data_IF_693816577388
#
_entry.id   IF_693816577388
#
_cell.length_a   1.000
_cell.length_b   1.000
_cell.length_c   1.000
_cell.angle_alpha   90.00
_cell.angle_beta   90.00
_cell.angle_gamma   90.00
#
_symmetry.space_group_name_H-M   'P 1'
#
loop_
_entity.id
_entity.type
_entity.pdbx_description
1 polymer ?
#
# COMPACT_ATOMS: atom_id res chain seq x y z
N UNK A 1 14.17 -5.27 7.40
CA UNK A 1 13.84 -3.90 7.15
C UNK A 1 12.85 -3.59 6.21
N UNK A 2 11.63 -3.22 5.61
CA UNK A 2 11.33 -2.90 4.74
C UNK A 2 10.70 -1.24 4.66
N UNK A 3 10.90 -1.18 3.96
CA UNK A 3 10.91 0.80 3.49
C UNK A 3 9.74 0.55 2.26
N UNK A 4 8.75 1.93 2.30
CA UNK A 4 7.75 2.23 0.93
C UNK A 4 7.84 4.09 1.36
N UNK A 5 8.47 4.36 0.14
CA UNK A 5 8.33 5.81 -0.32
C UNK A 5 6.96 6.37 -0.79
N UNK A 6 6.73 7.66 -0.87
CA UNK A 6 5.84 7.74 -1.32
C UNK A 6 5.82 9.11 -2.72
N UNK A 7 5.41 9.18 -3.52
CA UNK A 7 5.29 10.36 -5.09
C UNK A 7 5.91 9.33 -6.14
N UNK A 8 6.46 8.29 -5.89
CA UNK A 8 7.27 7.81 -6.88
C UNK A 8 8.57 8.81 -7.48
N UNK A 9 8.66 9.42 -7.24
CA UNK A 9 9.86 10.84 -7.74
C UNK A 9 10.87 10.30 -8.71
N UNK A 10 11.43 10.84 -9.45
CA UNK A 10 12.32 9.80 -10.38
C UNK A 10 13.17 9.32 -10.20
N UNK A 11 14.07 9.61 -9.01
CA UNK A 11 15.41 9.08 -8.09
C UNK A 11 15.05 8.24 -7.32
N UNK A 12 13.45 7.42 -7.10
CA UNK A 12 13.14 6.43 -6.49
C UNK A 12 13.80 4.67 -7.55
N UNK A 13 13.57 5.33 -8.40
CA UNK A 13 14.14 3.70 -9.18
C UNK A 13 15.74 3.77 -8.91
N UNK A 14 16.49 4.69 -9.21
CA UNK A 14 17.78 4.83 -8.91
C UNK A 14 18.54 4.48 -7.71
N UNK A 15 17.95 4.43 -6.94
CA UNK A 15 18.48 4.46 -5.32
C UNK A 15 18.77 3.05 -5.29
N UNK A 16 19.40 2.17 -4.21
CA UNK A 16 20.22 0.91 -3.88
C UNK A 16 19.89 1.05 -2.63
N UNK A 17 18.39 -0.10 -1.99
CA UNK A 17 17.88 -0.73 -3.30
C UNK A 17 17.20 0.08 -3.76
N UNK A 18 16.16 -0.23 -4.71
CA UNK A 18 15.35 0.82 -5.60
C UNK A 18 14.26 0.70 -4.64
N UNK A 19 13.42 2.32 -4.45
CA UNK A 19 12.61 2.16 -3.61
C UNK A 19 10.88 1.76 -4.11
N UNK A 20 10.37 0.83 -3.62
CA UNK A 20 8.73 0.66 -3.41
C UNK A 20 7.89 1.90 -3.11
N UNK A 21 7.35 2.55 -3.90
CA UNK A 21 6.65 3.53 -3.52
C UNK A 21 5.11 3.69 -4.08
N UNK A 22 4.23 4.67 -3.11
CA UNK A 22 3.03 5.02 -3.87
C UNK A 22 3.23 6.11 -4.97
N UNK A 23 2.62 5.86 -6.16
CA UNK A 23 2.93 6.83 -7.09
C UNK A 23 1.46 7.19 -7.35
N UNK A 24 1.34 9.27 -6.98
CA UNK A 24 0.01 9.73 -7.73
C UNK A 24 -0.21 9.88 -9.07
N UNK A 25 -1.21 10.22 -9.00
CA UNK A 25 -1.60 10.96 -10.48
C UNK A 25 -1.30 12.32 -9.84
N UNK A 26 -0.04 12.74 -10.00
CA UNK A 26 0.37 14.53 -9.82
C UNK A 26 -0.07 15.12 -10.79
N UNK A 27 -0.65 15.13 -12.39
CA UNK A 27 -0.52 16.04 -12.89
C UNK A 27 -1.67 15.85 -13.17
N UNK A 28 -2.78 14.54 -12.85
CA UNK A 28 -4.35 15.16 -12.91
C UNK A 28 -4.43 15.75 -11.44
N UNK A 29 -3.75 15.63 -10.37
CA UNK A 29 -4.31 16.23 -9.30
C UNK A 29 -4.04 17.84 -9.26
N UNK A 30 -3.09 18.65 -10.17
CA UNK A 30 -2.46 19.50 -10.23
C UNK A 30 -3.58 20.39 -11.21
N UNK A 31 -3.69 19.44 -12.62
CA UNK A 31 -4.84 19.97 -13.29
C UNK A 31 -6.14 20.45 -12.54
N UNK A 32 -6.74 18.83 -12.05
CA UNK A 32 -8.48 19.40 -11.57
C UNK A 32 -8.76 20.30 -10.08
N UNK A 33 -7.04 20.63 -9.44
CA UNK A 33 -6.97 21.30 -8.43
C UNK A 33 -6.94 23.07 -9.18
N UNK A 34 -6.46 22.90 -10.00
CA UNK A 34 -6.29 24.58 -11.18
C UNK A 34 -7.99 24.39 -11.83
N UNK A 35 -8.89 23.97 -12.09
CA UNK A 35 -10.13 23.24 -12.64
C UNK A 35 -10.98 23.90 -11.67
N UNK A 36 -10.89 23.73 -10.05
CA UNK A 36 -11.64 23.98 -9.08
C UNK A 36 -11.59 24.87 -8.82
N UNK A 37 -10.73 25.42 -8.85
CA UNK A 37 -10.50 26.76 -7.94
C UNK A 37 -10.76 27.74 -9.25
N UNK A 38 -10.88 27.89 -10.72
CA UNK A 38 -11.21 28.50 -11.56
C UNK A 38 -12.57 28.58 -11.45
N UNK A 39 -13.17 26.96 -10.89
CA UNK A 39 -14.68 27.10 -10.86
C UNK A 39 -15.08 28.24 -9.36
N UNK A 40 -14.04 28.31 -9.06
CA UNK A 40 -14.48 28.11 -7.38
C UNK A 40 -15.00 30.28 -7.51
N UNK A 41 -14.25 30.76 -8.31
CA UNK A 41 -14.80 32.06 -8.78
C UNK A 41 -16.14 32.50 -9.24
N UNK A 42 -16.92 31.67 -9.62
CA UNK A 42 -17.91 31.74 -10.43
C UNK A 42 -18.97 31.86 -10.05
N UNK A 43 -19.97 32.84 -9.85
CA UNK A 43 -21.31 32.62 -9.35
C UNK A 43 -21.77 31.56 -9.27
N UNK A 44 -22.60 30.83 -7.98
CA UNK A 44 -23.10 29.82 -7.79
C UNK A 44 -22.02 28.46 -7.80
N UNK A 45 -20.69 28.59 -7.50
CA UNK A 45 -20.10 27.72 -7.20
C UNK A 45 -20.23 26.55 -6.44
N UNK A 46 -20.51 25.47 -6.62
CA UNK A 46 -20.41 24.29 -5.12
C UNK A 46 -19.21 23.61 -5.20
N UNK A 47 -18.45 23.15 -3.59
CA UNK A 47 -17.33 22.70 -3.60
C UNK A 47 -17.72 21.23 -3.98
N UNK A 48 -16.75 20.53 -4.40
CA UNK A 48 -16.18 19.58 -4.91
C UNK A 48 -15.56 18.56 -4.14
N UNK A 49 -15.35 17.09 -3.92
CA UNK A 49 -14.43 16.72 -3.35
C UNK A 49 -14.09 15.47 -4.08
N UNK A 50 -12.66 15.55 -4.30
CA UNK A 50 -12.52 14.28 -5.93
C UNK A 50 -11.64 13.41 -5.13
N UNK A 51 -11.89 11.95 -5.00
CA UNK A 51 -10.66 10.94 -4.90
C UNK A 51 -9.98 10.66 -5.91
N UNK A 52 -8.87 10.33 -5.58
CA UNK A 52 -7.83 9.98 -6.78
C UNK A 52 -7.25 8.18 -6.15
N UNK A 53 -6.58 7.70 -7.27
CA UNK A 53 -6.71 6.19 -7.34
C UNK A 53 -5.00 6.44 -7.29
N UNK A 54 -4.30 5.78 -6.28
CA UNK A 54 -2.74 5.72 -6.30
C UNK A 54 -2.74 4.54 -6.62
N UNK A 55 -1.63 4.50 -7.08
CA UNK A 55 -0.85 3.15 -7.46
C UNK A 55 0.54 2.87 -6.53
N UNK A 56 0.73 1.32 -6.20
CA UNK A 56 1.61 0.75 -5.87
C UNK A 56 2.69 0.54 -6.93
N UNK A 57 3.63 0.99 -6.74
CA UNK A 57 5.07 0.48 -7.64
C UNK A 57 5.79 -0.57 -6.68
N UNK A 58 5.95 -1.90 -6.90
CA UNK A 58 6.94 -2.67 -6.06
C UNK A 58 8.12 -2.56 -6.77
N UNK A 59 9.28 -2.10 -5.76
CA UNK A 59 10.34 -2.80 -6.38
C UNK A 59 11.29 -3.40 -5.26
N UNK A 60 12.84 -2.91 -4.89
CA UNK A 60 13.91 -4.03 -4.15
C UNK A 60 13.55 -3.52 -2.61
N UNK A 61 12.85 -2.51 -1.87
CA UNK A 61 13.15 -1.57 -1.05
C UNK A 61 12.32 -2.72 -0.11
N UNK A 62 11.15 -3.50 -0.42
CA UNK A 62 10.06 -4.48 0.85
C UNK A 62 10.61 -5.66 0.24
N UNK A 63 10.45 -6.35 1.60
CA UNK A 63 10.54 -8.04 1.59
C UNK A 63 9.49 -8.44 2.57
N UNK A 64 9.12 -9.70 2.42
CA UNK A 64 8.74 -10.42 3.79
C UNK A 64 9.62 -10.07 5.05
N UNK A 65 8.55 -10.20 6.24
CA UNK A 65 9.11 -10.15 7.25
C UNK A 65 10.50 -11.47 7.69
N UNK A 66 11.50 -11.45 8.28
CA UNK A 66 12.35 -12.79 8.33
C UNK A 66 11.51 -13.34 9.28
N UNK A 67 11.14 -14.59 8.92
CA UNK A 67 10.71 -16.07 10.00
C UNK A 67 11.53 -16.19 10.60
N UNK A 68 11.79 -15.10 11.93
CA UNK A 68 13.14 -15.96 12.95
C UNK A 68 12.30 -16.77 14.14
N UNK A 69 10.74 -17.20 13.71
CA UNK A 69 10.45 -17.79 14.99
C UNK A 69 9.49 -19.11 13.95
N UNK A 70 9.73 -18.87 12.76
CA UNK A 70 9.15 -20.45 11.93
C UNK A 70 9.36 -21.58 12.23
N UNK A 71 10.92 -21.69 13.11
CA UNK A 71 11.90 -22.77 13.14
C UNK A 71 11.41 -23.28 14.57
N UNK A 72 10.75 -22.98 15.39
CA UNK A 72 10.45 -23.68 16.43
C UNK A 72 9.12 -24.57 16.14
N UNK A 73 8.50 -24.61 15.30
CA UNK A 73 7.18 -25.33 15.97
C UNK A 73 7.49 -26.58 14.63
N UNK A 74 9.01 -26.36 13.69
CA UNK A 74 9.65 -27.39 13.09
C UNK A 74 10.37 -28.43 13.75
N UNK A 75 10.73 -27.58 15.42
CA UNK A 75 12.15 -28.79 15.16
C UNK A 75 11.38 -28.95 17.24
N UNK A 76 10.29 -28.90 17.14
CA UNK A 76 9.27 -30.10 18.43
C UNK A 76 8.58 -31.12 17.09
N UNK A 77 9.37 -32.45 16.88
CA UNK A 77 8.70 -33.02 16.32
C UNK A 77 7.47 -33.24 16.07
N UNK A 78 6.46 -33.28 15.27
CA UNK A 78 4.78 -33.33 15.13
C UNK A 78 4.97 -35.11 15.02
N UNK A 79 4.76 -35.46 16.38
CA UNK A 79 4.66 -36.71 16.10
C UNK A 79 3.24 -36.76 16.67
N UNK A 80 2.14 -37.28 15.46
CA UNK A 80 1.00 -37.96 15.37
C UNK A 80 -0.08 -37.04 15.79
N UNK A 81 -0.51 -36.37 15.41
CA UNK A 81 -2.36 -36.02 15.99
C UNK A 81 -2.87 -34.79 15.02
N UNK A 82 -3.83 -35.35 14.14
CA UNK A 82 -5.39 -34.88 13.45
C UNK A 82 -4.80 -33.19 13.54
N UNK A 83 -4.99 -32.53 11.87
CA UNK A 83 -5.53 -31.37 11.61
C UNK A 83 -6.78 -31.11 12.35
N UNK A 84 -7.24 -30.07 12.46
CA UNK A 84 -8.57 -29.24 12.98
C UNK A 84 -8.64 -28.33 11.86
N UNK A 85 -9.18 -28.72 10.72
CA UNK A 85 -9.83 -27.82 9.79
C UNK A 85 -10.70 -26.55 10.54
N UNK A 86 -10.92 -25.29 9.99
CA UNK A 86 -11.92 -25.03 10.55
C UNK A 86 -11.56 -23.63 12.02
N UNK A 87 -10.70 -22.80 11.29
CA UNK A 87 -10.70 -21.34 11.73
C UNK A 87 -10.10 -20.33 10.77
N UNK A 88 -11.74 -20.19 9.82
CA UNK A 88 -11.91 -19.06 9.01
C UNK A 88 -13.61 -19.71 8.85
N UNK A 89 -14.44 -18.85 9.68
CA UNK A 89 -15.66 -18.03 9.21
C UNK A 89 -16.34 -17.71 10.63
N UNK A 90 -16.11 -16.87 10.83
CA UNK A 90 -16.93 -16.30 11.97
C UNK A 90 -18.80 -16.27 12.29
N UNK A 91 -19.18 -16.01 13.68
CA UNK A 91 -20.36 -15.98 14.23
C UNK A 91 -20.84 -16.77 14.84
N UNK A 92 -21.73 -16.77 15.69
CA UNK A 92 -22.21 -15.51 16.87
C UNK A 92 -22.74 -15.78 18.38
N UNK A 93 -21.81 -14.99 19.43
CA UNK A 93 -22.40 -14.59 20.56
C UNK A 93 -21.49 -13.62 21.71
#
# INVERSE_FOLDING_TARGET
MSVVGYDDAFFASELSPALTTVRQPTYQLGRTAAELLLAEVQPGHRHAELLFRPELVVRRSTAPPALRQAKRLLALGFFGGRCPHAWWTGSPL
#
